data_IF_809930064538
#
_entry.id   IF_809930064538
#
_cell.length_a   1.000
_cell.length_b   1.000
_cell.length_c   1.000
_cell.angle_alpha   90.00
_cell.angle_beta   90.00
_cell.angle_gamma   90.00
#
_symmetry.space_group_name_H-M   'P 1'
#
loop_
_entity.id
_entity.type
_entity.pdbx_description
1 polymer ?
#
# COMPACT_ATOMS: atom_id res chain seq x y z
N UNK A 1 12.15 -9.01 24.04
CA UNK A 1 11.09 -8.39 24.39
C UNK A 1 9.81 -9.24 23.92
N UNK A 2 8.47 -8.96 24.34
CA UNK A 2 7.17 -9.69 24.18
C UNK A 2 6.85 -8.82 22.39
N UNK A 3 6.22 -9.50 22.13
CA UNK A 3 5.47 -9.27 20.29
C UNK A 3 4.81 -8.36 20.30
N UNK A 4 4.10 -8.34 21.28
CA UNK A 4 3.19 -6.64 21.36
C UNK A 4 3.89 -5.34 21.66
N UNK A 5 5.09 -5.48 22.22
CA UNK A 5 6.07 -4.49 22.49
C UNK A 5 6.53 -4.29 21.54
N UNK A 6 6.96 -5.19 20.67
CA UNK A 6 7.46 -5.17 19.23
C UNK A 6 6.28 -4.16 18.37
N UNK A 7 5.55 -4.61 17.89
CA UNK A 7 4.20 -4.58 16.83
C UNK A 7 4.18 -3.01 17.36
N UNK A 8 4.03 -2.40 18.58
CA UNK A 8 3.56 -1.28 19.20
C UNK A 8 4.76 -0.61 18.83
N UNK A 9 5.86 -0.57 19.18
CA UNK A 9 7.16 0.10 18.82
C UNK A 9 7.18 0.40 17.20
N UNK A 10 7.02 -1.01 16.04
CA UNK A 10 7.02 -0.69 15.00
C UNK A 10 5.89 0.28 14.14
N UNK A 11 4.93 -0.25 14.94
CA UNK A 11 3.42 1.01 14.38
C UNK A 11 3.94 2.61 15.14
N UNK A 12 4.15 2.59 16.25
CA UNK A 12 4.63 4.20 16.39
C UNK A 12 5.80 4.52 15.88
N UNK A 13 6.90 3.89 15.22
CA UNK A 13 8.03 4.69 14.42
C UNK A 13 7.35 5.05 12.73
N UNK A 14 6.25 3.89 12.59
CA UNK A 14 5.67 4.36 11.30
C UNK A 14 4.53 5.21 11.39
N UNK A 15 4.09 5.75 12.37
CA UNK A 15 3.01 6.63 12.53
C UNK A 15 4.08 8.18 12.85
N UNK A 16 5.03 7.81 13.21
CA UNK A 16 6.08 9.30 13.29
C UNK A 16 6.42 9.51 11.81
N UNK A 17 5.85 8.76 11.02
CA UNK A 17 7.02 8.92 9.39
C UNK A 17 5.91 9.28 8.87
N UNK A 18 4.66 9.53 9.11
CA UNK A 18 3.27 10.11 7.88
C UNK A 18 3.41 11.26 7.81
N UNK A 19 4.42 12.52 8.28
CA UNK A 19 4.46 14.16 8.28
C UNK A 19 2.93 14.49 8.77
N UNK A 20 2.07 14.98 7.89
CA UNK A 20 1.09 16.08 7.95
C UNK A 20 -0.19 15.21 8.16
N UNK A 21 -0.96 15.85 8.67
CA UNK A 21 -2.57 14.57 8.75
C UNK A 21 -2.80 12.84 9.19
N UNK A 22 -1.24 13.18 10.05
CA UNK A 22 -0.66 11.71 10.30
C UNK A 22 -1.77 10.73 11.22
N UNK A 23 -2.49 11.52 12.06
CA UNK A 23 -3.46 10.84 12.77
C UNK A 23 -4.50 10.25 12.53
N UNK A 24 -5.37 11.27 11.04
CA UNK A 24 -6.42 10.86 9.87
C UNK A 24 -5.94 9.95 9.28
N UNK A 25 -4.81 10.20 8.83
CA UNK A 25 -4.15 8.77 7.87
C UNK A 25 -3.73 7.13 8.35
N UNK A 26 -3.55 7.68 9.85
CA UNK A 26 -3.42 6.63 10.26
C UNK A 26 -4.17 5.39 10.71
N UNK A 27 -5.40 6.56 11.25
CA UNK A 27 -6.56 6.33 11.37
C UNK A 27 -7.48 5.60 10.03
N UNK A 28 -7.11 6.12 9.01
CA UNK A 28 -7.89 5.96 8.04
C UNK A 28 -7.06 4.25 7.73
N UNK A 29 -5.70 4.04 7.29
CA UNK A 29 -4.80 3.01 7.62
C UNK A 29 -5.86 1.72 7.87
N UNK A 30 -5.83 1.93 9.54
CA UNK A 30 -6.39 0.65 9.93
C UNK A 30 -8.23 0.32 9.46
N UNK A 31 -8.83 1.68 9.12
CA UNK A 31 -9.95 1.45 8.51
C UNK A 31 -10.06 0.67 7.11
N UNK A 32 -9.07 0.92 6.42
CA UNK A 32 -9.20 0.08 5.10
C UNK A 32 -8.75 -1.49 5.31
N UNK A 33 -7.56 -1.69 6.41
CA UNK A 33 -7.51 -2.57 6.93
C UNK A 33 -8.30 -3.72 7.58
N UNK A 34 -9.33 -3.00 8.29
CA UNK A 34 -10.67 -3.87 8.83
C UNK A 34 -11.87 -3.79 8.08
N UNK A 35 -12.06 -3.08 6.63
CA UNK A 35 -13.07 -2.69 6.02
C UNK A 35 -12.81 -3.60 4.45
N UNK A 36 -13.75 -4.92 4.67
CA UNK A 36 -13.45 -5.57 3.91
C UNK A 36 -13.76 -5.68 2.35
N UNK A 37 -14.80 -4.45 1.80
CA UNK A 37 -15.54 -3.98 0.95
C UNK A 37 -16.09 -2.40 1.32
N UNK A 38 -14.97 -1.87 0.32
CA UNK A 38 -15.81 -0.10 0.62
C UNK A 38 -16.21 -0.01 -1.05
N UNK A 39 -17.38 0.41 -1.14
CA UNK A 39 -18.43 0.73 -2.01
C UNK A 39 -17.72 2.38 -2.71
N UNK A 40 -17.19 3.11 -1.76
CA UNK A 40 -16.33 4.44 -2.41
C UNK A 40 -15.47 5.07 -1.15
N UNK A 41 -14.37 5.61 -1.28
CA UNK A 41 -13.38 6.26 -0.19
C UNK A 41 -13.94 6.20 1.38
N UNK A 42 -15.83 7.67 1.19
CA UNK A 42 -16.08 7.91 1.94
C UNK A 42 -16.20 6.81 3.04
N UNK A 43 -16.68 5.60 2.75
CA UNK A 43 -17.37 4.56 3.50
C UNK A 43 -16.11 4.14 4.45
N UNK A 44 -14.95 3.86 4.24
CA UNK A 44 -14.12 4.15 5.61
C UNK A 44 -14.44 4.86 6.41
N UNK A 45 -15.40 6.04 6.52
CA UNK A 45 -15.22 6.65 7.66
C UNK A 45 -16.72 6.55 8.62
N UNK A 46 -17.31 5.11 8.00
CA UNK A 46 -18.37 4.20 9.07
C UNK A 46 -17.24 3.27 9.74
N UNK A 47 -16.20 2.99 9.70
CA UNK A 47 -15.22 2.07 10.50
C UNK A 47 -14.81 3.10 11.43
N UNK A 48 -15.45 1.73 12.79
CA UNK A 48 -15.52 2.36 14.20
C UNK A 48 -13.82 2.71 14.62
N UNK A 49 -13.18 2.40 13.89
CA UNK A 49 -11.49 2.79 14.14
C UNK A 49 -11.20 4.49 13.84
N UNK A 50 -12.35 4.65 12.46
CA UNK A 50 -12.02 5.77 12.32
C UNK A 50 -13.11 6.69 12.61
N UNK A 51 -12.24 7.29 13.88
CA UNK A 51 -13.17 8.43 14.68
C UNK A 51 -13.52 10.07 13.84
N UNK A 52 -13.17 10.44 12.88
CA UNK A 52 -13.28 11.45 12.22
C UNK A 52 -14.19 11.57 11.10
N UNK A 53 -14.81 12.47 10.71
CA UNK A 53 -15.60 12.88 9.73
C UNK A 53 -15.44 12.73 8.42
N UNK A 54 -16.11 12.30 7.22
CA UNK A 54 -15.87 11.65 6.50
C UNK A 54 -14.95 12.69 5.34
N UNK A 55 -15.56 14.00 5.41
CA UNK A 55 -14.14 15.02 5.05
C UNK A 55 -12.64 14.81 4.96
N UNK A 56 -12.44 14.37 6.11
CA UNK A 56 -11.09 13.76 6.88
C UNK A 56 -10.78 12.58 5.95
N UNK A 57 -11.00 11.85 5.44
CA UNK A 57 -10.52 11.10 4.80
C UNK A 57 -9.99 11.28 3.28
N UNK A 58 -10.75 12.59 2.49
CA UNK A 58 -9.94 13.26 1.64
C UNK A 58 -9.07 14.12 1.86
N UNK A 59 -9.02 14.61 3.10
CA UNK A 59 -8.22 15.67 3.47
C UNK A 59 -6.92 15.14 3.74
N UNK A 60 -6.92 13.53 4.66
CA UNK A 60 -5.83 13.00 4.98
C UNK A 60 -4.83 12.20 3.82
N UNK A 61 -5.58 11.97 2.66
CA UNK A 61 -4.83 11.45 1.70
C UNK A 61 -4.10 12.90 0.92
N UNK A 62 -4.93 14.02 0.78
CA UNK A 62 -4.90 15.25 -0.04
C UNK A 62 -3.35 15.84 0.51
N UNK A 63 -2.99 15.87 2.29
CA UNK A 63 -2.42 16.46 3.12
C UNK A 63 -1.07 15.73 3.31
N UNK A 64 -1.37 14.02 3.40
CA UNK A 64 -0.15 12.88 3.78
C UNK A 64 1.06 13.32 2.81
N UNK A 65 2.30 13.36 3.50
CA UNK A 65 3.42 13.16 2.95
C UNK A 65 4.10 12.22 3.70
N UNK A 66 3.96 11.31 3.22
CA UNK A 66 5.24 10.00 3.99
C UNK A 66 6.18 10.20 3.63
N UNK A 67 7.12 10.28 4.79
CA UNK A 67 8.96 10.27 4.65
C UNK A 67 8.94 8.63 4.25
N UNK A 68 8.95 7.96 2.96
CA UNK A 68 8.75 7.01 2.23
C UNK A 68 10.13 6.31 2.41
N UNK A 69 11.46 7.04 2.21
CA UNK A 69 12.42 6.13 2.25
C UNK A 69 12.37 6.06 4.18
N UNK A 70 12.36 6.78 5.11
CA UNK A 70 12.06 6.36 6.43
C UNK A 70 11.38 5.15 6.46
N UNK A 71 10.17 4.86 5.90
CA UNK A 71 9.32 4.11 5.99
C UNK A 71 9.98 2.31 5.58
N UNK A 72 10.60 2.72 4.45
CA UNK A 72 11.53 1.75 3.87
C UNK A 72 12.63 0.97 4.49
N UNK A 73 13.28 2.17 5.54
CA UNK A 73 14.55 1.65 6.37
C UNK A 73 13.68 0.84 7.42
N UNK A 74 12.14 1.25 8.05
CA UNK A 74 11.72 0.51 8.85
C UNK A 74 11.45 -1.18 8.26
N UNK A 75 10.54 -1.03 7.00
CA UNK A 75 10.41 -2.39 6.49
C UNK A 75 11.74 -3.37 6.67
N UNK A 76 12.70 -2.95 6.04
CA UNK A 76 14.33 -3.38 5.88
C UNK A 76 15.13 -4.03 7.55
N UNK A 77 14.19 -3.44 8.54
CA UNK A 77 14.79 -3.64 9.71
C UNK A 77 14.24 -5.01 10.02
N UNK A 78 12.95 -4.88 9.42
CA UNK A 78 11.97 -6.38 10.13
C UNK A 78 12.32 -7.84 8.97
N UNK A 79 13.60 -7.34 8.16
CA UNK A 79 13.77 -8.19 7.19
C UNK A 79 15.08 -8.69 8.01
N UNK A 80 14.97 -10.85 7.47
CA UNK A 80 16.24 -11.23 8.24
C UNK A 80 17.62 -10.59 7.57
N UNK A 81 18.81 -10.84 8.45
CA UNK A 81 19.84 -10.80 7.35
C UNK A 81 20.35 -11.94 6.66
N UNK A 82 19.66 -13.07 6.68
CA UNK A 82 20.39 -14.39 6.68
C UNK A 82 19.93 -14.18 4.72
N UNK A 83 21.12 -14.75 4.37
CA UNK A 83 21.80 -15.00 2.49
C UNK A 83 21.18 -16.37 2.52
N UNK A 84 20.01 -16.63 0.86
CA UNK A 84 20.00 -15.43 0.42
C UNK A 84 18.57 -14.55 0.05
N UNK A 85 19.10 -13.55 0.06
CA UNK A 85 17.55 -12.72 -0.07
C UNK A 85 16.34 -13.20 -1.40
N UNK A 86 15.70 -13.50 -1.29
CA UNK A 86 14.41 -13.45 -2.60
C UNK A 86 13.55 -11.94 -2.61
N UNK A 87 13.94 -11.79 -3.39
CA UNK A 87 13.19 -10.80 -3.57
C UNK A 87 11.80 -10.22 -5.09
N UNK A 88 10.71 -10.51 -4.63
CA UNK A 88 9.48 -10.71 -5.84
C UNK A 88 9.16 -9.22 -6.11
N UNK A 89 9.53 -8.90 -6.95
CA UNK A 89 8.77 -7.86 -8.19
C UNK A 89 7.66 -7.82 -9.19
N UNK A 90 6.95 -6.84 -8.76
CA UNK A 90 5.52 -7.24 -9.57
C UNK A 90 5.00 -5.96 -9.90
N UNK A 91 4.36 -5.96 -11.52
CA UNK A 91 4.12 -4.49 -11.51
C UNK A 91 2.45 -4.82 -12.31
N UNK A 92 1.89 -3.76 -11.57
CA UNK A 92 0.19 -3.95 -11.96
C UNK A 92 -0.59 -2.31 -12.80
N UNK A 93 -0.54 -2.81 -13.96
CA UNK A 93 -1.01 -1.54 -14.97
C UNK A 93 -2.30 -1.53 -14.55
N UNK A 94 -2.86 -0.52 -13.61
CA UNK A 94 -4.41 0.45 -13.13
C UNK A 94 -4.82 1.50 -14.50
N UNK A 95 -5.51 0.68 -15.32
CA UNK A 95 -6.23 1.11 -16.18
C UNK A 95 -7.50 2.13 -16.16
N UNK A 96 -7.23 3.64 -16.59
CA UNK A 96 -7.81 4.66 -16.06
C UNK A 96 -8.25 5.98 -17.54
N UNK A 97 -8.60 5.19 -18.36
CA UNK A 97 -8.54 6.10 -19.79
C UNK A 97 -10.11 6.86 -19.68
N UNK A 98 -10.78 6.84 -18.75
CA UNK A 98 -11.86 8.44 -18.63
C UNK A 98 -11.02 9.34 -17.80
N UNK A 99 -10.14 9.07 -16.79
CA UNK A 99 -9.44 9.90 -15.66
C UNK A 99 -8.05 10.54 -16.75
N UNK A 100 -9.12 11.36 -17.20
CA UNK A 100 -8.31 13.04 -18.09
C UNK A 100 -7.20 13.56 -17.29
N UNK A 101 -7.68 14.10 -16.15
CA UNK A 101 -6.82 15.04 -15.39
C UNK A 101 -6.32 14.14 -14.06
N UNK A 102 -6.00 13.01 -14.46
CA UNK A 102 -5.29 11.78 -13.42
C UNK A 102 -3.53 12.48 -13.56
N UNK A 103 -2.99 13.08 -12.97
CA UNK A 103 -1.62 13.21 -12.34
C UNK A 103 -0.64 12.04 -13.00
N UNK A 104 0.49 12.72 -13.52
CA UNK A 104 1.11 11.71 -13.85
C UNK A 104 0.76 10.30 -14.78
N UNK A 105 -0.35 10.50 -15.68
CA UNK A 105 -0.63 9.32 -16.63
C UNK A 105 0.25 9.28 -17.68
N UNK A 106 0.63 7.51 -17.65
CA UNK A 106 1.25 6.95 -18.44
C UNK A 106 0.74 5.84 -19.42
N UNK A 107 0.89 5.50 -20.11
CA UNK A 107 1.50 4.30 -21.22
C UNK A 107 1.54 3.15 -20.85
N UNK A 108 0.52 2.63 -20.22
CA UNK A 108 0.82 1.21 -19.52
C UNK A 108 0.46 0.21 -20.40
N UNK A 109 1.22 -0.90 -20.64
CA UNK A 109 1.25 -2.04 -20.96
C UNK A 109 0.05 -2.97 -19.96
N UNK A 110 -1.22 -3.65 -20.81
CA UNK A 110 -1.56 -4.46 -20.49
C UNK A 110 -2.36 -5.65 -21.08
N UNK A 111 -2.61 -6.83 -20.78
CA UNK A 111 -2.93 -7.75 -21.30
C UNK A 111 -4.54 -8.29 -22.40
N UNK A 112 -4.45 -8.12 -23.85
CA UNK A 112 -5.74 -8.16 -24.18
C UNK A 112 -6.16 -9.52 -25.08
N UNK A 113 -6.96 -10.08 -25.33
CA UNK A 113 -7.22 -11.35 -25.44
C UNK A 113 -7.83 -11.24 -26.96
N UNK A 114 -8.12 -9.82 -27.60
CA UNK A 114 -8.54 -10.04 -28.77
C UNK A 114 -7.28 -9.28 -30.00
N UNK A 115 -6.74 -10.50 -30.49
CA UNK A 115 -5.78 -10.05 -32.01
C UNK A 115 -6.00 -8.86 -32.67
N UNK A 116 -4.98 -7.89 -32.76
CA UNK A 116 -4.90 -6.79 -33.68
C UNK A 116 -4.87 -5.63 -32.58
N UNK A 117 -5.61 -5.70 -31.88
CA UNK A 117 -5.28 -4.69 -30.71
C UNK A 117 -4.02 -4.47 -29.88
N UNK A 118 -3.55 -3.16 -29.75
CA UNK A 118 -2.33 -2.98 -29.11
C UNK A 118 -2.88 -3.44 -27.73
N UNK A 119 -1.35 -3.70 -27.16
CA UNK A 119 -1.46 -3.71 -25.42
C UNK A 119 -1.33 -2.93 -24.32
N UNK A 120 -2.05 -1.99 -24.47
CA UNK A 120 -1.43 -0.44 -24.42
C UNK A 120 -2.74 0.60 -23.80
N UNK A 121 -2.57 0.46 -22.23
CA UNK A 121 -3.84 1.67 -21.68
C UNK A 121 -2.92 2.98 -21.55
N UNK A 122 -4.14 4.04 -20.84
CA UNK A 122 -3.70 5.24 -20.36
C UNK A 122 -4.49 5.17 -18.65
N UNK A 123 -3.22 5.12 -18.51
CA UNK A 123 -3.71 5.26 -16.47
C UNK A 123 -2.50 5.29 -15.76
N UNK A 124 -2.15 4.95 -14.84
CA UNK A 124 -1.02 4.25 -13.97
C UNK A 124 -0.83 3.25 -13.94
N UNK A 125 0.82 3.02 -13.36
CA UNK A 125 1.48 1.46 -13.07
C UNK A 125 1.31 1.44 -11.84
N UNK A 126 1.46 0.19 -11.23
CA UNK A 126 1.87 0.34 -9.61
C UNK A 126 3.00 -0.67 -9.83
N UNK A 127 4.10 -0.57 -9.06
CA UNK A 127 4.87 -1.68 -8.88
C UNK A 127 5.21 -1.45 -7.16
N UNK A 128 5.14 -2.96 -6.98
CA UNK A 128 5.58 -3.54 -5.27
C UNK A 128 7.00 -4.02 -5.85
N UNK A 129 8.03 -4.13 -4.59
CA UNK A 129 8.81 -5.55 -4.03
C UNK A 129 8.43 -5.71 -2.95
N UNK A 130 8.34 -7.32 -2.44
CA UNK A 130 7.94 -7.69 -1.84
C UNK A 130 9.36 -9.02 -1.33
N UNK A 131 10.07 -8.87 -0.34
CA UNK A 131 10.88 -9.79 0.28
C UNK A 131 9.67 -11.11 0.82
N UNK A 132 10.72 -12.38 0.24
CA UNK A 132 10.09 -13.29 0.12
C UNK A 132 10.85 -14.66 1.10
N UNK A 133 10.17 -14.98 1.89
CA UNK A 133 10.81 -15.97 2.62
C UNK A 133 11.00 -17.38 1.89
N UNK A 134 11.97 -17.90 2.04
CA UNK A 134 12.68 -18.73 1.98
C UNK A 134 10.99 -20.56 2.47
N UNK A 135 10.78 -20.81 1.13
CA UNK A 135 10.12 -21.93 2.00
C UNK A 135 11.15 -22.99 2.88
N UNK A 136 10.25 -23.29 4.20
CA UNK A 136 11.08 -24.57 4.71
C UNK A 136 10.57 -25.42 3.85
N UNK A 137 11.33 -26.22 2.85
CA UNK A 137 11.19 -27.64 2.48
C UNK A 137 10.12 -28.85 3.42
N UNK A 138 8.53 -28.26 3.04
CA UNK A 138 8.54 -30.03 3.46
C UNK A 138 8.80 -30.51 2.99
N UNK A 139 9.54 -31.21 3.71
CA UNK A 139 10.04 -32.91 4.27
C UNK A 139 8.50 -33.84 3.82
N UNK A 140 8.13 -34.04 3.11
CA UNK A 140 7.28 -35.39 2.63
C UNK A 140 7.61 -36.38 2.85
N UNK A 141 7.55 -36.94 3.85
CA UNK A 141 7.84 -38.14 4.54
C UNK A 141 7.18 -39.19 3.90
#
# INVERSE_FOLDING_TARGET
MDVLTQLKTFRQAAYDCLGKAHDATFELTDAVMLTRNACCLADFSLCPVFRRKWSSVYEALQDCRPQRQKLMQLYIKQMPVEEPIILAGDHTAWSRPEAVTLQERTTEHYTTVVGGNRPVTQGQGYSTIAWIPQAVKCQLS
#
